data_IF_339013004930
#
_entry.id   IF_339013004930
#
_cell.length_a   1.000
_cell.length_b   1.000
_cell.length_c   1.000
_cell.angle_alpha   90.00
_cell.angle_beta   90.00
_cell.angle_gamma   90.00
#
_symmetry.space_group_name_H-M   'P 1'
#
loop_
_entity.id
_entity.type
_entity.pdbx_description
1 polymer ?
#
# COMPACT_ATOMS: atom_id res chain seq x y z
N UNK A 1 0.89 15.72 18.34
CA UNK A 1 0.75 15.82 16.97
C UNK A 1 -0.34 16.49 16.83
N UNK A 2 -0.60 17.43 15.49
CA UNK A 2 -1.53 18.06 15.21
C UNK A 2 -1.92 17.29 13.84
N UNK A 3 -2.93 16.37 13.56
CA UNK A 3 -3.42 15.94 12.02
C UNK A 3 -3.17 16.20 11.05
N UNK A 4 -3.64 17.52 11.35
CA UNK A 4 -3.88 18.93 10.06
C UNK A 4 -2.31 19.57 9.90
N UNK A 5 -1.49 19.03 10.38
CA UNK A 5 0.30 19.11 9.96
C UNK A 5 0.89 18.27 8.94
N UNK A 6 0.09 17.30 8.48
CA UNK A 6 0.53 16.17 7.91
C UNK A 6 -0.16 15.86 6.57
N UNK A 7 0.97 15.54 5.32
CA UNK A 7 -0.34 15.05 4.52
C UNK A 7 0.28 14.30 3.18
N UNK A 8 -0.31 13.51 2.89
CA UNK A 8 -0.30 12.76 1.60
C UNK A 8 0.00 13.24 0.06
N UNK A 9 1.19 13.42 -0.93
CA UNK A 9 1.11 13.75 -2.48
C UNK A 9 0.10 14.68 -2.25
N UNK A 10 -0.90 14.98 -2.45
CA UNK A 10 -1.72 16.04 -3.37
C UNK A 10 -2.99 16.08 -2.02
N UNK A 11 -2.33 16.72 -1.19
CA UNK A 11 -2.79 16.65 0.32
C UNK A 11 -3.72 16.03 0.82
N UNK A 12 -3.66 14.70 0.73
CA UNK A 12 -4.48 13.63 1.62
C UNK A 12 -4.32 13.87 3.12
N UNK A 13 -5.64 13.58 3.92
CA UNK A 13 -4.99 13.43 5.33
C UNK A 13 -4.66 12.92 5.79
N UNK A 14 -4.22 12.63 7.04
CA UNK A 14 -3.78 11.85 7.87
C UNK A 14 -4.98 10.59 7.85
N UNK A 15 -4.69 9.49 8.48
CA UNK A 15 -5.93 8.38 8.52
C UNK A 15 -6.04 8.41 9.91
N UNK A 16 -4.37 8.53 10.24
CA UNK A 16 -4.76 7.86 11.48
C UNK A 16 -3.52 8.39 12.59
N UNK A 17 -3.32 9.14 14.29
CA UNK A 17 -2.72 9.41 14.63
C UNK A 17 -1.82 8.35 15.80
N UNK A 18 -0.99 7.72 15.31
CA UNK A 18 -1.06 6.18 16.27
C UNK A 18 -0.76 6.91 17.92
N UNK A 19 -0.45 6.31 19.20
CA UNK A 19 -0.37 6.56 20.02
C UNK A 19 1.10 6.66 20.85
N UNK A 20 1.71 6.21 19.71
CA UNK A 20 3.12 6.20 20.11
C UNK A 20 3.87 7.70 19.36
N UNK A 21 2.68 8.88 18.70
CA UNK A 21 3.01 10.26 17.94
C UNK A 21 3.70 9.90 16.51
N UNK A 22 2.88 9.26 16.10
CA UNK A 22 3.53 9.16 14.34
C UNK A 22 2.09 8.94 13.41
N UNK A 23 2.40 9.62 12.65
CA UNK A 23 1.21 9.90 11.25
C UNK A 23 1.41 8.63 10.36
N UNK A 24 -0.10 7.94 10.27
CA UNK A 24 -0.55 7.09 9.50
C UNK A 24 -1.01 7.22 8.10
N UNK A 25 -0.71 7.00 6.88
CA UNK A 25 -1.23 7.18 5.90
C UNK A 25 -1.90 5.90 5.05
N UNK A 26 -3.54 5.76 5.05
CA UNK A 26 -4.01 4.23 4.42
C UNK A 26 -4.72 4.59 3.36
N UNK A 27 -4.00 4.28 2.19
CA UNK A 27 -5.07 5.06 0.77
C UNK A 27 -4.25 4.07 -0.20
N UNK A 28 -5.27 3.96 -1.12
CA UNK A 28 -4.89 3.07 -2.12
C UNK A 28 -3.99 3.96 -3.09
N UNK A 29 -3.32 3.08 -3.67
CA UNK A 29 -2.32 3.66 -4.75
C UNK A 29 -2.78 4.40 -5.97
N UNK A 30 -3.70 4.49 -6.32
CA UNK A 30 -4.32 5.31 -7.08
C UNK A 30 -5.18 6.41 -6.81
N UNK A 31 -5.07 6.84 -5.23
CA UNK A 31 -5.70 8.12 -4.62
C UNK A 31 -4.11 9.29 -4.36
N UNK A 32 -4.60 10.11 -4.03
CA UNK A 32 -3.64 10.78 -2.52
C UNK A 32 -2.38 11.50 -4.20
N UNK A 33 -2.58 10.87 -5.33
CA UNK A 33 -1.51 12.25 -6.88
C UNK A 33 -0.32 10.77 -6.64
N UNK A 34 -0.39 9.54 -5.41
CA UNK A 34 0.55 8.49 -6.12
C UNK A 34 1.04 7.98 -7.26
N UNK A 35 2.08 8.25 -7.97
CA UNK A 35 2.38 8.12 -8.86
C UNK A 35 2.86 6.07 -9.42
N UNK A 36 2.38 5.50 -10.19
CA UNK A 36 2.63 4.11 -10.34
C UNK A 36 3.33 4.10 -11.57
N UNK A 37 4.72 3.53 -12.31
CA UNK A 37 5.07 3.24 -13.26
C UNK A 37 5.72 1.98 -12.85
N UNK A 38 5.36 1.06 -13.90
CA UNK A 38 5.60 -0.03 -14.34
C UNK A 38 6.93 -0.41 -15.31
N UNK A 39 8.03 -1.06 -14.87
CA UNK A 39 9.36 -1.28 -15.78
C UNK A 39 9.42 -3.04 -15.32
N UNK A 40 9.10 -3.91 -16.31
CA UNK A 40 8.59 -5.45 -16.45
C UNK A 40 8.42 -5.58 -15.75
N UNK A 41 9.21 -5.99 -14.99
CA UNK A 41 8.71 -7.02 -13.21
C UNK A 41 8.90 -6.25 -12.36
N UNK A 42 8.74 -4.81 -12.33
CA UNK A 42 8.91 -4.18 -11.18
C UNK A 42 7.71 -2.81 -11.09
N UNK A 43 6.96 -2.55 -10.06
CA UNK A 43 6.27 -1.82 -10.22
C UNK A 43 6.91 -0.18 -9.14
N UNK A 44 7.16 0.60 -9.61
CA UNK A 44 7.64 1.61 -9.01
C UNK A 44 6.33 2.84 -8.96
N UNK A 45 5.81 2.74 -7.14
CA UNK A 45 4.91 4.00 -6.36
C UNK A 45 5.51 5.11 -5.99
N UNK A 46 5.30 5.90 -6.55
CA UNK A 46 6.10 7.31 -6.13
C UNK A 46 4.99 8.28 -5.50
N UNK A 47 5.21 9.25 -4.74
CA UNK A 47 4.65 10.43 -3.66
C UNK A 47 5.44 10.93 -2.85
N UNK A 48 4.80 12.14 -1.94
CA UNK A 48 5.72 12.80 -1.29
C UNK A 48 4.72 12.63 0.28
N UNK A 49 5.60 12.77 1.45
CA UNK A 49 5.03 13.89 2.15
C UNK A 49 5.12 15.30 2.32
N UNK A 50 3.62 15.92 2.92
CA UNK A 50 4.10 16.72 2.71
C UNK A 50 4.05 17.56 4.04
N UNK A 51 4.67 18.07 4.59
CA UNK A 51 4.69 18.72 6.28
C UNK A 51 4.65 20.07 6.35
N UNK A 52 3.64 21.07 7.33
CA UNK A 52 3.20 22.02 7.12
C UNK A 52 3.24 22.51 8.63
N UNK A 53 4.09 23.38 9.31
CA UNK A 53 3.86 23.48 10.60
C UNK A 53 2.67 24.39 11.48
N UNK A 54 1.98 24.14 11.92
CA UNK A 54 1.04 25.15 12.24
C UNK A 54 1.86 26.21 13.33
N UNK A 55 2.64 26.00 14.12
CA UNK A 55 3.85 27.03 14.76
C UNK A 55 4.24 28.11 14.01
N UNK A 56 5.46 27.62 12.76
CA UNK A 56 6.20 28.87 11.95
C UNK A 56 5.54 29.02 10.78
N UNK A 57 4.71 28.14 10.21
CA UNK A 57 4.10 28.29 8.68
C UNK A 57 5.07 27.61 7.81
N UNK A 58 6.23 27.15 8.72
CA UNK A 58 7.35 26.06 7.45
C UNK A 58 6.63 25.26 6.80
N UNK A 59 7.07 24.86 5.57
CA UNK A 59 6.81 23.83 5.04
C UNK A 59 7.86 22.79 4.63
N UNK A 60 7.96 21.65 4.49
CA UNK A 60 8.57 20.43 3.97
C UNK A 60 7.94 19.59 3.27
N UNK A 61 8.94 18.66 2.32
CA UNK A 61 8.74 17.67 1.81
C UNK A 61 9.39 16.63 1.54
N UNK A 62 8.78 15.44 1.79
CA UNK A 62 9.92 14.48 1.72
C UNK A 62 9.18 13.06 0.49
N UNK A 63 10.14 12.71 -0.36
CA UNK A 63 9.61 12.13 -1.15
C UNK A 63 9.25 10.35 -0.86
N UNK A 64 8.80 9.77 -0.97
CA UNK A 64 8.49 8.45 -0.76
C UNK A 64 8.56 7.85 -1.49
N UNK A 65 9.07 6.59 -2.23
CA UNK A 65 8.82 5.45 -3.28
C UNK A 65 8.89 4.35 -2.78
N UNK A 66 8.27 2.95 -3.10
CA UNK A 66 8.27 1.80 -2.91
C UNK A 66 8.64 1.17 -4.39
N UNK A 67 9.13 0.04 -4.03
CA UNK A 67 9.62 -0.47 -5.18
C UNK A 67 8.70 -1.88 -5.41
N UNK A 68 7.68 -2.86 -5.90
CA UNK A 68 7.24 -3.65 -5.40
C UNK A 68 8.09 -4.92 -7.25
N UNK A 69 8.41 -5.82 -6.41
CA UNK A 69 8.78 -6.88 -7.51
C UNK A 69 7.79 -7.73 -8.01
N UNK A 70 7.77 -8.63 -9.14
CA UNK A 70 6.35 -9.31 -9.33
C UNK A 70 7.16 -11.21 -8.85
N UNK A 71 8.81 -10.98 -8.67
CA UNK A 71 8.61 -12.08 -8.39
C UNK A 71 8.19 -12.63 -7.06
N UNK A 72 7.51 -12.41 -6.42
CA UNK A 72 6.90 -13.15 -5.10
C UNK A 72 5.57 -13.68 -4.77
N UNK A 73 5.31 -14.01 -5.94
CA UNK A 73 3.72 -15.71 -5.65
C UNK A 73 4.20 -16.79 -6.59
N UNK A 74 4.79 -17.61 -6.88
CA UNK A 74 5.06 -18.60 -7.39
C UNK A 74 5.15 -19.55 -6.29
N UNK A 75 4.30 -19.30 -5.38
CA UNK A 75 4.04 -20.26 -4.21
C UNK A 75 2.85 -21.36 -5.42
N UNK A 76 3.60 -22.77 -5.60
CA UNK A 76 2.82 -23.91 -6.27
C UNK A 76 1.73 -24.11 -5.52
N UNK A 77 0.33 -23.81 -6.07
CA UNK A 77 -0.67 -24.72 -5.51
C UNK A 77 -0.52 -26.32 -6.20
N UNK A 78 0.58 -26.94 -5.36
CA UNK A 78 0.66 -28.51 -5.42
C UNK A 78 -1.18 -28.17 -4.88
N UNK A 79 -2.38 -28.68 -6.28
CA UNK A 79 -3.56 -29.69 -5.66
C UNK A 79 -2.94 -31.06 -4.74
N UNK A 80 -3.11 -31.09 -3.40
CA UNK A 80 -3.11 -32.45 -2.98
C UNK A 80 -4.57 -32.68 -2.82
N UNK A 81 -5.01 -33.61 -3.90
CA UNK A 81 -5.88 -34.13 -3.89
C UNK A 81 -5.89 -35.60 -2.96
N UNK A 82 -6.21 -35.78 -1.36
CA UNK A 82 -6.95 -36.94 -0.61
C UNK A 82 -6.98 -37.04 0.59
N UNK A 83 -7.96 -37.06 1.32
CA UNK A 83 -8.47 -37.83 2.73
C UNK A 83 -7.74 -37.28 4.06
N UNK A 84 -8.40 -36.71 5.14
CA UNK A 84 -8.26 -37.47 6.31
C UNK A 84 -7.46 -36.50 7.59
N UNK A 85 -8.91 -35.81 8.74
CA UNK A 85 -8.58 -35.98 9.42
C UNK A 85 -7.90 -34.44 10.27
N UNK A 86 -8.62 -34.01 11.14
CA UNK A 86 -8.61 -32.77 12.44
C UNK A 86 -7.75 -31.71 12.71
N UNK A 87 -7.79 -30.94 13.53
CA UNK A 87 -7.24 -30.00 14.01
C UNK A 87 -6.86 -28.24 13.74
N UNK A 88 -8.18 -27.75 13.89
CA UNK A 88 -8.12 -26.29 14.31
C UNK A 88 -6.94 -25.13 13.15
N UNK A 89 -7.06 -23.84 12.77
CA UNK A 89 -6.81 -22.81 12.58
C UNK A 89 -7.46 -22.31 11.83
N UNK A 90 -7.62 -20.45 12.51
CA UNK A 90 -8.13 -19.29 12.18
C UNK A 90 -8.32 -19.11 10.33
N UNK A 91 -9.31 -18.38 10.07
CA UNK A 91 -10.20 -17.90 9.82
C UNK A 91 -9.21 -16.35 9.17
N UNK A 92 -7.88 -16.58 8.14
CA UNK A 92 -7.47 -15.71 7.18
C UNK A 92 -8.45 -15.03 6.32
N UNK A 93 -9.33 -14.29 6.14
CA UNK A 93 -9.54 -13.62 5.20
C UNK A 93 -8.55 -13.07 3.92
N UNK A 94 -8.81 -13.80 3.02
CA UNK A 94 -8.04 -13.11 1.83
C UNK A 94 -8.70 -11.70 1.40
N UNK A 95 -7.80 -10.84 1.76
CA UNK A 95 -8.04 -9.50 0.73
C UNK A 95 -6.93 -9.10 0.02
N UNK A 96 -8.01 -9.13 -1.40
CA UNK A 96 -7.75 -8.92 -2.94
C UNK A 96 -7.59 -7.66 -3.47
N UNK A 97 -6.64 -7.00 -3.85
CA UNK A 97 -6.37 -5.41 -4.21
C UNK A 97 -6.42 -5.66 -5.85
N UNK A 98 -7.93 -4.94 -6.00
CA UNK A 98 -8.02 -5.13 -7.68
C UNK A 98 -7.35 -3.66 -7.95
N UNK A 99 -5.81 -3.61 -8.57
CA UNK A 99 -5.10 -2.48 -9.13
C UNK A 99 -5.60 -2.45 -10.40
N UNK A 100 -6.49 -1.19 -11.10
CA UNK A 100 -6.67 -0.93 -12.75
C UNK A 100 -6.15 -0.22 -13.07
N UNK A 101 -4.91 -0.71 -14.26
CA UNK A 101 -3.86 -0.20 -14.95
C UNK A 101 -4.89 0.28 -15.70
N UNK A 102 -4.66 1.96 -16.50
CA UNK A 102 -5.23 2.53 -17.32
C UNK A 102 -5.13 2.15 -18.75
N UNK A 103 -3.88 0.84 -19.50
CA UNK A 103 -3.70 0.61 -20.64
C UNK A 103 -3.60 -0.90 -20.01
N UNK A 104 -5.00 -1.71 -21.12
CA UNK A 104 -4.75 -2.93 -21.44
C UNK A 104 -4.57 -3.97 -19.94
N UNK A 105 -6.02 -4.81 -19.89
CA UNK A 105 -6.06 -6.14 -19.66
C UNK A 105 -6.16 -5.52 -17.88
N UNK A 106 -7.69 -6.36 -17.60
CA UNK A 106 -7.77 -6.54 -15.78
C UNK A 106 -6.21 -7.04 -15.42
N UNK A 107 -5.51 -7.25 -14.57
CA UNK A 107 -4.31 -7.22 -14.73
C UNK A 107 -5.00 -7.16 -12.89
N UNK A 108 -5.11 -8.17 -12.36
CA UNK A 108 -5.64 -8.43 -10.76
C UNK A 108 -4.24 -8.20 -10.08
N UNK A 109 -3.84 -7.64 -9.64
CA UNK A 109 -2.25 -7.76 -8.73
C UNK A 109 -2.63 -8.13 -6.96
N UNK A 110 -2.70 -9.48 -7.12
CA UNK A 110 -2.51 -9.41 -4.90
C UNK A 110 -1.20 -9.47 -4.97
N UNK A 111 -1.41 -8.39 -3.67
CA UNK A 111 -0.13 -8.31 -3.02
C UNK A 111 -0.45 -9.67 -1.84
N UNK A 112 0.41 -10.70 -1.53
CA UNK A 112 0.28 -11.12 -0.56
C UNK A 112 0.99 -10.96 0.65
N UNK A 113 0.28 -10.79 1.53
CA UNK A 113 0.60 -10.37 3.15
C UNK A 113 0.84 -11.44 3.65
N UNK A 114 1.98 -11.31 4.72
CA UNK A 114 2.25 -12.07 5.60
C UNK A 114 1.43 -12.48 6.61
#
# INVERSE_FOLDING_TARGET
MNPDEAFLGNDCPVTYVSPDAHYEFFYYSNKCGIITKTFQETLLLQTKIKYMSSNSGDTAEMPVSCVVTQQACMYHLSNETESGDDETSSEDMEVSYIMQSQNDLNTTFSLCAK
#
